data_IF_017680992224
#
_entry.id   IF_017680992224
#
_cell.length_a   1.000
_cell.length_b   1.000
_cell.length_c   1.000
_cell.angle_alpha   90.00
_cell.angle_beta   90.00
_cell.angle_gamma   90.00
#
_symmetry.space_group_name_H-M   'P 1'
#
loop_
_entity.id
_entity.type
_entity.pdbx_description
1 polymer ?
#
# COMPACT_ATOMS: atom_id res chain seq x y z
N UNK A 1 43.84 8.72 -3.07
CA UNK A 1 45.27 9.12 -3.23
C UNK A 1 45.85 10.50 -4.18
N UNK A 2 46.46 11.01 -3.88
CA UNK A 2 46.91 12.24 -4.64
C UNK A 2 48.23 11.06 -5.60
N UNK A 3 49.00 11.63 -6.10
CA UNK A 3 50.45 10.63 -6.64
C UNK A 3 50.93 10.29 -6.54
N UNK A 4 51.25 10.09 -5.01
CA UNK A 4 52.26 9.27 -4.44
C UNK A 4 51.55 7.96 -4.24
N UNK A 5 50.13 7.75 -4.39
CA UNK A 5 49.51 6.19 -4.08
C UNK A 5 49.42 6.36 -2.48
N UNK A 6 49.46 6.97 -1.62
CA UNK A 6 49.22 7.47 -0.10
C UNK A 6 48.05 8.26 0.03
N UNK A 7 46.92 7.76 1.15
CA UNK A 7 46.03 8.45 1.47
C UNK A 7 46.43 9.63 2.32
N UNK A 8 45.75 10.73 2.94
CA UNK A 8 46.49 11.44 3.96
C UNK A 8 47.48 12.16 4.13
N UNK A 9 47.94 12.49 2.82
CA UNK A 9 49.35 13.10 2.26
C UNK A 9 49.25 14.54 1.79
N UNK A 10 50.05 15.41 1.21
CA UNK A 10 49.24 17.05 1.25
C UNK A 10 49.27 16.93 -0.43
N UNK A 11 49.29 16.09 -1.05
CA UNK A 11 49.08 15.94 -2.62
C UNK A 11 47.39 15.53 -3.18
N UNK A 12 47.23 15.05 -1.85
CA UNK A 12 46.04 14.13 -2.03
C UNK A 12 45.00 15.15 -2.72
N UNK A 13 43.94 14.87 -3.77
CA UNK A 13 43.10 15.88 -4.43
C UNK A 13 41.98 16.18 -2.77
N UNK A 14 42.02 17.34 -1.99
CA UNK A 14 40.95 17.67 -0.94
C UNK A 14 39.77 16.44 -1.66
N UNK A 15 38.31 16.50 -0.32
CA UNK A 15 37.57 15.69 -0.84
C UNK A 15 36.92 17.22 -1.54
N UNK A 16 35.98 17.05 -2.61
CA UNK A 16 35.55 17.76 -2.79
C UNK A 16 34.63 18.29 -2.19
N UNK A 17 34.41 19.52 -2.07
CA UNK A 17 33.04 20.48 -1.44
C UNK A 17 31.80 20.24 -1.77
N UNK A 18 31.35 19.37 -2.57
CA UNK A 18 30.07 18.94 -3.09
C UNK A 18 29.20 18.30 -1.77
N UNK A 19 27.88 19.44 -1.64
CA UNK A 19 26.92 18.88 -1.05
C UNK A 19 25.67 18.79 -1.95
N UNK A 20 25.44 18.76 -2.82
CA UNK A 20 24.34 18.24 -3.69
C UNK A 20 24.90 17.71 -4.91
N UNK A 21 24.30 16.22 -4.82
CA UNK A 21 24.32 15.31 -5.67
C UNK A 21 23.43 15.18 -6.59
N UNK A 22 23.68 14.70 -8.28
CA UNK A 22 22.36 14.10 -8.51
C UNK A 22 22.93 12.32 -8.49
N UNK A 23 21.79 11.97 -8.07
CA UNK A 23 21.91 10.42 -7.49
C UNK A 23 21.13 9.87 -8.50
N UNK A 24 20.27 9.82 -9.44
CA UNK A 24 20.03 8.93 -10.43
C UNK A 24 18.55 9.68 -10.65
N UNK A 25 18.23 8.65 -11.21
CA UNK A 25 16.25 9.27 -12.01
C UNK A 25 15.86 7.77 -11.96
N UNK A 26 14.72 7.69 -11.95
CA UNK A 26 13.51 6.80 -11.31
C UNK A 26 12.26 7.04 -12.84
N UNK A 27 12.63 6.66 -13.77
CA UNK A 27 11.50 6.57 -14.69
C UNK A 27 10.79 5.45 -14.75
N UNK A 28 9.07 6.09 -14.61
CA UNK A 28 7.73 5.24 -15.18
C UNK A 28 6.93 6.09 -16.36
N UNK A 29 6.97 5.60 -17.25
CA UNK A 29 6.13 5.71 -18.49
C UNK A 29 4.79 5.01 -18.60
N UNK A 30 3.51 5.40 -19.27
CA UNK A 30 2.63 4.31 -19.11
C UNK A 30 1.79 4.99 -20.56
N UNK A 31 1.53 4.14 -21.44
CA UNK A 31 0.83 4.13 -22.96
C UNK A 31 -0.31 3.27 -22.96
N UNK A 32 -1.71 4.00 -22.78
CA UNK A 32 -2.69 3.23 -22.79
C UNK A 32 -3.72 3.58 -23.53
N UNK A 33 -4.28 2.26 -24.36
CA UNK A 33 -5.34 3.01 -25.77
C UNK A 33 -6.63 1.87 -25.38
N UNK A 34 -7.50 2.11 -25.15
CA UNK A 34 -8.80 1.49 -24.99
C UNK A 34 -10.15 2.10 -26.25
N UNK A 35 -10.72 0.86 -26.58
CA UNK A 35 -12.22 0.96 -26.82
C UNK A 35 -12.98 0.16 -26.46
N UNK A 36 -14.24 0.95 -26.20
CA UNK A 36 -14.90 0.39 -25.52
C UNK A 36 -16.63 0.50 -26.12
N UNK A 37 -17.35 -0.20 -26.53
CA UNK A 37 -18.65 -0.15 -26.76
C UNK A 37 -20.09 -0.79 -25.69
N UNK A 38 -20.89 -0.17 -25.96
CA UNK A 38 -22.34 -0.71 -25.40
C UNK A 38 -23.27 -0.56 -25.64
N UNK A 39 -24.11 -1.71 -25.63
CA UNK A 39 -25.65 -2.25 -26.45
C UNK A 39 -26.32 -2.47 -25.18
N UNK A 40 -27.75 -1.87 -25.42
CA UNK A 40 -29.00 -3.10 -24.89
C UNK A 40 -29.29 -4.06 -26.06
N UNK A 41 -29.27 -5.10 -25.54
CA UNK A 41 -29.94 -6.45 -26.87
C UNK A 41 -31.33 -6.88 -26.03
N UNK A 42 -32.16 -7.02 -27.06
CA UNK A 42 -33.30 -7.77 -27.03
C UNK A 42 -33.14 -8.95 -27.43
N UNK A 43 -33.02 -9.66 -26.40
CA UNK A 43 -33.06 -11.17 -26.49
C UNK A 43 -34.25 -12.41 -25.97
N UNK A 44 -35.85 -11.67 -25.49
CA UNK A 44 -36.96 -11.86 -25.71
C UNK A 44 -36.67 -12.46 -23.76
N UNK A 45 -36.08 -11.87 -23.07
CA UNK A 45 -36.01 -12.18 -21.44
C UNK A 45 -36.79 -10.97 -21.23
N UNK A 46 -36.78 -11.17 -19.58
CA UNK A 46 -38.16 -9.90 -19.57
C UNK A 46 -37.37 -8.83 -19.37
N UNK A 47 -36.11 -8.19 -19.46
CA UNK A 47 -35.82 -6.91 -19.34
C UNK A 47 -34.33 -7.60 -20.67
N UNK A 48 -34.15 -6.17 -21.25
CA UNK A 48 -33.24 -6.76 -22.21
C UNK A 48 -31.83 -6.53 -21.89
N UNK A 49 -31.16 -7.07 -22.12
CA UNK A 49 -29.86 -6.95 -21.61
C UNK A 49 -28.22 -6.19 -22.12
N UNK A 50 -28.33 -5.44 -21.40
CA UNK A 50 -26.72 -4.43 -20.96
C UNK A 50 -25.63 -5.13 -21.15
N UNK A 51 -25.55 -5.14 -22.64
CA UNK A 51 -23.87 -5.29 -23.09
C UNK A 51 -22.91 -4.86 -22.86
N UNK A 52 -21.70 -5.01 -22.68
CA UNK A 52 -19.87 -4.07 -23.51
C UNK A 52 -19.40 -4.97 -23.03
N UNK A 53 -18.64 -4.33 -24.10
CA UNK A 53 -17.53 -5.34 -24.82
C UNK A 53 -16.22 -4.10 -25.03
N UNK A 54 -15.21 -4.50 -24.59
CA UNK A 54 -14.06 -3.41 -24.96
C UNK A 54 -12.64 -4.27 -24.85
N UNK A 55 -11.46 -3.69 -26.02
CA UNK A 55 -10.24 -3.89 -25.84
C UNK A 55 -9.57 -2.95 -25.23
N UNK A 56 -8.14 -3.09 -24.89
CA UNK A 56 -7.39 -2.45 -24.33
C UNK A 56 -5.85 -3.02 -24.64
N UNK A 57 -4.90 -2.08 -25.58
CA UNK A 57 -3.58 -2.82 -25.59
C UNK A 57 -2.96 -1.15 -24.59
N UNK A 58 -1.85 -2.07 -23.90
CA UNK A 58 -0.72 -0.81 -22.84
C UNK A 58 0.57 -1.50 -23.25
N UNK A 59 1.23 -0.42 -23.06
CA UNK A 59 2.89 -0.61 -22.65
C UNK A 59 3.26 0.55 -21.36
N UNK A 60 3.71 -0.16 -20.92
CA UNK A 60 4.56 0.02 -19.47
C UNK A 60 5.97 0.36 -19.54
N UNK A 61 6.80 1.12 -18.95
CA UNK A 61 7.97 1.48 -19.17
C UNK A 61 8.75 1.98 -17.95
N UNK A 62 9.79 0.95 -17.21
CA UNK A 62 10.24 1.30 -15.79
C UNK A 62 11.74 1.30 -16.85
N UNK A 63 12.36 2.33 -16.09
CA UNK A 63 14.10 2.82 -16.20
C UNK A 63 14.35 3.28 -14.76
N UNK A 64 15.69 3.00 -14.66
CA UNK A 64 16.82 2.98 -13.93
C UNK A 64 17.53 4.29 -14.31
N UNK A 65 18.15 5.42 -14.12
CA UNK A 65 19.08 6.22 -14.72
C UNK A 65 20.49 5.96 -13.94
N UNK A 66 21.68 6.04 -14.20
CA UNK A 66 22.75 6.64 -13.30
C UNK A 66 22.53 7.78 -12.96
N UNK A 67 23.12 7.85 -11.75
CA UNK A 67 23.47 9.13 -10.60
C UNK A 67 25.10 9.53 -11.53
N UNK A 68 25.55 11.25 -10.77
CA UNK A 68 26.56 11.49 -11.17
C UNK A 68 27.46 10.55 -10.79
N UNK A 69 28.74 10.59 -11.06
CA UNK A 69 30.26 9.66 -10.70
C UNK A 69 30.45 9.47 -9.01
N UNK A 70 30.31 10.93 -8.77
CA UNK A 70 30.87 11.16 -7.16
C UNK A 70 29.38 10.65 -6.40
N UNK A 71 27.94 10.54 -6.61
CA UNK A 71 27.20 10.34 -5.84
C UNK A 71 27.28 8.78 -5.89
N UNK A 72 27.94 8.00 -6.47
CA UNK A 72 27.91 6.36 -6.22
C UNK A 72 29.26 5.61 -6.23
N UNK A 73 30.15 6.31 -6.28
CA UNK A 73 31.79 5.69 -6.30
C UNK A 73 31.93 5.67 -4.85
N UNK A 74 32.74 4.39 -5.20
CA UNK A 74 32.89 4.18 -3.41
C UNK A 74 34.81 4.43 -3.79
N UNK A 75 35.35 5.49 -2.76
CA UNK A 75 36.53 6.57 -3.04
C UNK A 75 37.96 5.03 -2.03
N UNK A 76 37.43 4.03 -1.33
CA UNK A 76 38.31 3.35 -0.66
C UNK A 76 39.12 3.67 0.75
N UNK A 77 37.96 4.55 1.05
CA UNK A 77 38.31 5.19 2.46
C UNK A 77 38.10 3.61 3.62
N UNK A 78 38.59 3.80 4.95
CA UNK A 78 38.14 3.28 5.85
C UNK A 78 37.09 3.80 6.99
N UNK A 79 36.44 3.20 7.34
CA UNK A 79 35.50 4.30 8.60
C UNK A 79 36.59 4.27 9.87
N UNK A 80 35.83 5.05 10.42
CA UNK A 80 36.77 5.15 11.88
C UNK A 80 37.46 3.68 12.94
N UNK A 81 36.27 2.71 12.65
CA UNK A 81 36.64 1.33 13.16
C UNK A 81 37.58 0.56 12.21
N UNK A 82 37.87 1.34 11.17
CA UNK A 82 38.86 0.15 10.47
C UNK A 82 38.14 -0.65 9.48
N UNK A 83 37.18 -0.54 9.34
CA UNK A 83 36.23 -0.93 8.05
C UNK A 83 35.73 -0.03 6.81
N UNK A 84 35.74 -0.52 5.93
CA UNK A 84 35.36 0.10 4.27
C UNK A 84 34.16 0.88 4.50
N UNK A 85 33.96 2.22 4.39
CA UNK A 85 33.12 3.65 4.68
C UNK A 85 32.58 3.21 2.98
N UNK A 86 31.37 3.45 3.46
CA UNK A 86 30.15 3.10 2.45
C UNK A 86 30.80 4.22 1.05
N UNK A 87 30.43 3.24 -0.11
CA UNK A 87 30.69 4.58 -1.18
C UNK A 87 29.60 5.55 -0.79
N UNK A 88 29.83 6.51 -2.49
CA UNK A 88 28.83 7.65 -2.60
C UNK A 88 28.32 8.60 -1.51
N UNK A 89 27.38 9.05 -2.07
CA UNK A 89 26.98 10.42 -1.17
C UNK A 89 26.41 9.67 0.43
N UNK A 90 26.39 10.51 1.09
CA UNK A 90 26.56 10.12 2.34
C UNK A 90 24.05 9.92 2.47
N UNK A 91 24.40 9.17 3.00
CA UNK A 91 21.96 9.13 3.69
C UNK A 91 21.65 8.48 2.25
N UNK A 92 21.80 8.73 1.07
CA UNK A 92 21.73 8.15 -0.20
C UNK A 92 22.80 7.90 -1.33
N UNK A 93 23.36 6.89 -1.59
CA UNK A 93 24.49 6.59 -2.28
C UNK A 93 23.08 6.71 -4.11
N UNK A 94 24.07 7.57 -4.58
CA UNK A 94 23.60 6.99 -6.09
C UNK A 94 22.96 5.90 -6.73
N UNK A 95 22.48 5.74 -7.86
CA UNK A 95 22.64 4.84 -8.83
C UNK A 95 23.67 4.60 -9.69
N UNK A 96 24.54 3.30 -9.39
CA UNK A 96 25.41 3.12 -10.02
C UNK A 96 25.23 2.68 -11.68
N UNK A 97 26.06 2.67 -12.27
CA UNK A 97 26.22 2.23 -14.00
C UNK A 97 25.31 0.48 -13.75
N UNK A 98 25.36 0.11 -12.71
CA UNK A 98 25.35 -1.22 -13.10
C UNK A 98 23.87 -1.61 -12.39
N UNK A 99 23.41 -0.48 -11.86
CA UNK A 99 22.27 -0.34 -11.47
C UNK A 99 21.16 -0.02 -12.21
N UNK A 100 21.88 0.59 -13.26
CA UNK A 100 20.95 1.10 -14.43
C UNK A 100 20.75 0.18 -15.33
N UNK A 101 18.97 0.47 -15.92
CA UNK A 101 18.30 -0.87 -16.24
C UNK A 101 17.16 0.39 -17.10
N UNK A 102 16.67 -0.25 -18.53
CA UNK A 102 15.74 0.27 -19.03
C UNK A 102 14.70 -0.88 -19.44
N UNK A 103 13.73 -1.15 -19.21
CA UNK A 103 12.83 -2.22 -19.25
C UNK A 103 11.39 -1.96 -19.63
N UNK A 104 10.16 -2.62 -20.77
CA UNK A 104 9.33 -2.76 -20.84
C UNK A 104 8.74 -3.53 -21.10
N UNK A 105 6.89 -3.94 -21.08
CA UNK A 105 6.27 -4.53 -21.67
C UNK A 105 4.72 -3.63 -21.99
N UNK A 106 4.49 -5.09 -22.95
CA UNK A 106 3.36 -4.84 -23.44
C UNK A 106 2.12 -5.66 -23.33
N UNK A 107 0.89 -5.24 -22.82
CA UNK A 107 -0.51 -5.88 -22.69
C UNK A 107 -1.67 -5.58 -23.52
N UNK A 108 -2.21 -6.86 -24.40
CA UNK A 108 -3.54 -6.39 -24.72
C UNK A 108 -4.43 -7.33 -23.74
N UNK A 109 -5.45 -6.46 -23.56
CA UNK A 109 -6.84 -7.17 -22.67
C UNK A 109 -8.21 -6.87 -23.86
N UNK A 110 -8.92 -8.15 -23.42
CA UNK A 110 -10.46 -8.08 -24.44
C UNK A 110 -10.97 -8.35 -22.81
N UNK A 111 -12.50 -7.81 -22.80
CA UNK A 111 -13.71 -8.15 -21.74
C UNK A 111 -15.22 -8.46 -22.44
N UNK A 112 -16.02 -8.53 -21.76
CA UNK A 112 -17.24 -8.80 -21.64
C UNK A 112 -17.74 -8.85 -20.62
N UNK A 113 -19.07 -7.98 -20.73
CA UNK A 113 -19.71 -7.74 -19.40
C UNK A 113 -21.61 -7.69 -19.62
N UNK A 114 -22.00 -8.43 -18.66
CA UNK A 114 -23.51 -8.62 -19.08
C UNK A 114 -24.40 -8.43 -17.89
N UNK A 115 -25.25 -7.57 -18.23
CA UNK A 115 -26.09 -7.20 -17.15
C UNK A 115 -27.76 -7.36 -17.65
N UNK A 116 -28.67 -7.79 -16.69
CA UNK A 116 -30.28 -8.31 -17.12
C UNK A 116 -30.90 -8.05 -15.47
N UNK A 117 -32.47 -7.24 -15.90
CA UNK A 117 -33.29 -7.62 -14.85
C UNK A 117 -33.96 -9.32 -15.57
N UNK A 118 -33.70 -10.29 -14.69
CA UNK A 118 -34.28 -11.65 -14.82
C UNK A 118 -36.44 -11.58 -14.59
N UNK A 119 -36.05 -10.82 -13.16
CA UNK A 119 -37.25 -10.58 -12.99
C UNK A 119 -37.59 -8.86 -12.62
N UNK A 120 -38.51 -8.33 -12.38
CA UNK A 120 -38.53 -6.74 -11.47
C UNK A 120 -37.63 -6.91 -10.15
N UNK A 121 -37.56 -7.54 -9.67
CA UNK A 121 -37.01 -7.60 -8.23
C UNK A 121 -35.17 -8.07 -8.26
N UNK A 122 -34.66 -9.23 -9.78
CA UNK A 122 -33.45 -9.60 -9.54
C UNK A 122 -33.07 -9.08 -10.63
N UNK A 123 -31.56 -8.48 -10.48
CA UNK A 123 -30.96 -8.36 -11.36
C UNK A 123 -29.67 -9.00 -11.40
N UNK A 124 -28.95 -8.98 -12.50
CA UNK A 124 -27.84 -10.70 -12.38
C UNK A 124 -26.70 -9.66 -13.09
N UNK A 125 -25.53 -9.71 -12.74
CA UNK A 125 -24.30 -9.60 -14.22
C UNK A 125 -23.34 -10.32 -13.78
N UNK A 126 -22.69 -10.69 -15.27
CA UNK A 126 -21.94 -11.42 -15.56
C UNK A 126 -20.82 -10.70 -16.48
N UNK A 127 -19.19 -11.26 -16.15
CA UNK A 127 -18.50 -10.34 -16.94
C UNK A 127 -17.14 -11.30 -16.70
N UNK A 128 -16.28 -11.14 -18.30
CA UNK A 128 -15.09 -12.00 -18.19
C UNK A 128 -14.02 -10.90 -18.36
N UNK A 129 -12.65 -11.02 -18.60
CA UNK A 129 -11.52 -10.03 -18.91
C UNK A 129 -10.58 -11.43 -19.19
N UNK A 130 -9.90 -11.29 -20.65
CA UNK A 130 -9.08 -11.83 -21.29
C UNK A 130 -7.39 -10.95 -20.97
N UNK A 131 -6.63 -11.10 -20.84
CA UNK A 131 -5.37 -9.94 -20.41
C UNK A 131 -4.10 -10.99 -21.58
N UNK A 132 -3.40 -10.80 -21.83
CA UNK A 132 -2.05 -10.90 -22.23
C UNK A 132 -1.12 -10.21 -22.10
N UNK A 133 -0.07 -11.00 -21.55
CA UNK A 133 1.49 -9.67 -21.58
C UNK A 133 2.50 -10.84 -21.96
N UNK A 134 3.18 -9.52 -21.99
CA UNK A 134 4.81 -9.92 -23.48
C UNK A 134 5.71 -11.09 -22.02
N UNK A 135 5.63 -10.48 -20.96
CA UNK A 135 6.44 -11.01 -19.81
C UNK A 135 6.10 -12.13 -19.28
N UNK A 136 4.43 -12.12 -19.14
CA UNK A 136 4.49 -13.87 -18.62
C UNK A 136 3.00 -14.57 -18.08
N UNK A 137 2.59 -13.98 -19.95
CA UNK A 137 1.40 -14.77 -20.72
C UNK A 137 0.04 -14.51 -20.38
N UNK A 138 -0.90 -15.12 -20.44
CA UNK A 138 -2.28 -14.72 -20.22
C UNK A 138 -2.82 -14.99 -19.15
N UNK A 139 -3.84 -14.75 -19.11
CA UNK A 139 -4.91 -14.69 -17.40
C UNK A 139 -6.38 -14.10 -18.09
N UNK A 140 -7.35 -15.19 -17.65
CA UNK A 140 -8.45 -14.93 -17.43
C UNK A 140 -9.08 -14.60 -16.19
N UNK A 141 -10.08 -13.48 -16.09
CA UNK A 141 -10.59 -13.24 -14.66
C UNK A 141 -12.24 -13.33 -15.28
N UNK A 142 -12.69 -13.63 -14.19
CA UNK A 142 -14.58 -13.64 -14.18
C UNK A 142 -15.00 -12.76 -12.98
N UNK A 143 -16.57 -12.37 -12.92
CA UNK A 143 -16.98 -11.92 -12.31
C UNK A 143 -18.66 -12.39 -11.84
N UNK A 144 -19.27 -12.37 -10.92
CA UNK A 144 -20.78 -13.02 -11.33
C UNK A 144 -21.45 -12.18 -9.92
N UNK A 145 -21.76 -11.10 -10.12
CA UNK A 145 -22.99 -10.28 -9.07
C UNK A 145 -24.64 -10.31 -9.08
N UNK A 146 -25.10 -10.43 -7.88
CA UNK A 146 -26.33 -10.72 -8.26
C UNK A 146 -27.07 -9.32 -7.66
N UNK A 147 -28.50 -8.87 -7.64
CA UNK A 147 -28.80 -7.87 -6.47
C UNK A 147 -30.36 -8.00 -6.78
N UNK A 148 -31.33 -8.31 -5.51
CA UNK A 148 -32.44 -9.40 -5.16
C UNK A 148 -33.29 -7.90 -4.04
N UNK A 149 -33.92 -7.01 -4.84
CA UNK A 149 -35.33 -6.14 -4.17
C UNK A 149 -36.35 -6.76 -3.93
N UNK A 150 -36.88 -7.45 -3.25
CA UNK A 150 -38.06 -7.82 -2.83
C UNK A 150 -39.25 -6.57 -2.97
N UNK A 151 -38.60 -5.94 -2.10
CA UNK A 151 -39.60 -4.33 -1.98
C UNK A 151 -38.74 -3.34 -1.77
N UNK A 152 -39.69 -2.47 -1.88
CA UNK A 152 -38.42 -0.50 -1.74
C UNK A 152 -37.46 -0.71 -0.35
N UNK A 153 -37.84 -1.30 0.44
CA UNK A 153 -37.29 -1.36 1.69
C UNK A 153 -36.14 -1.92 1.91
N UNK A 154 -36.14 -2.91 1.24
CA UNK A 154 -35.00 -4.08 1.15
C UNK A 154 -34.45 -4.53 0.28
N UNK A 155 -32.63 -4.17 0.31
CA UNK A 155 -32.33 -5.25 -1.06
C UNK A 155 -30.96 -5.77 -0.19
N UNK A 156 -30.90 -6.97 -0.86
CA UNK A 156 -29.68 -8.05 -1.30
C UNK A 156 -28.74 -8.20 -2.49
N UNK A 157 -27.62 -8.24 -2.11
CA UNK A 157 -26.61 -7.93 -2.70
C UNK A 157 -25.36 -9.13 -2.55
N UNK A 158 -25.00 -9.87 -3.87
CA UNK A 158 -24.21 -10.91 -3.65
C UNK A 158 -22.74 -10.51 -4.89
N UNK A 159 -21.41 -10.67 -4.52
CA UNK A 159 -20.82 -10.94 -6.14
C UNK A 159 -19.64 -12.21 -5.41
N UNK A 160 -19.09 -12.80 -6.22
CA UNK A 160 -18.18 -13.45 -6.17
C UNK A 160 -17.27 -13.41 -8.07
N UNK A 161 -15.87 -13.09 -7.36
CA UNK A 161 -15.10 -12.38 -8.43
C UNK A 161 -13.72 -12.91 -8.46
N UNK A 162 -13.16 -13.60 -9.78
CA UNK A 162 -11.49 -13.41 -9.71
C UNK A 162 -10.61 -12.40 -10.31
N UNK A 163 -9.18 -12.11 -9.62
CA UNK A 163 -8.89 -11.04 -10.12
C UNK A 163 -7.47 -11.60 -9.92
N UNK A 164 -6.28 -11.03 -10.63
CA UNK A 164 -4.87 -10.68 -10.83
C UNK A 164 -4.29 -9.70 -10.84
N UNK A 165 -3.03 -9.40 -10.25
CA UNK A 165 -1.81 -8.23 -10.40
C UNK A 165 -0.73 -8.59 -10.82
N UNK A 166 -0.25 -8.10 -12.14
CA UNK A 166 0.89 -8.58 -12.61
C UNK A 166 2.01 -8.00 -12.02
N UNK A 167 3.43 -8.65 -11.72
CA UNK A 167 4.40 -8.64 -10.92
C UNK A 167 4.89 -6.60 -11.66
N UNK A 168 5.31 -5.81 -10.71
CA UNK A 168 5.79 -4.54 -11.24
C UNK A 168 6.55 -4.97 -11.84
N UNK A 169 6.87 -3.61 -13.02
CA UNK A 169 8.48 -3.79 -13.29
C UNK A 169 9.08 -3.77 -12.70
N UNK A 170 8.61 -2.33 -11.50
CA UNK A 170 10.02 -2.13 -10.73
C UNK A 170 10.42 -3.01 -9.83
N UNK A 171 9.57 -4.19 -9.51
CA UNK A 171 9.41 -5.23 -8.38
C UNK A 171 10.63 -6.36 -9.30
N UNK A 172 10.55 -6.34 -10.70
CA UNK A 172 11.18 -7.27 -11.49
C UNK A 172 12.60 -6.70 -11.87
N UNK A 173 12.97 -5.41 -12.02
CA UNK A 173 13.97 -5.02 -12.38
C UNK A 173 14.45 -3.43 -11.30
N UNK A 174 13.97 -3.30 -10.53
CA UNK A 174 14.85 -2.47 -9.44
C UNK A 174 16.05 -2.85 -8.74
N UNK A 175 17.41 -2.25 -8.83
CA UNK A 175 18.56 -2.79 -8.24
C UNK A 175 19.50 -1.67 -7.69
N UNK A 176 19.62 -2.02 -6.06
CA UNK A 176 20.42 -0.38 -5.63
C UNK A 176 21.29 -1.37 -4.54
N UNK A 177 22.22 -1.27 -4.52
CA UNK A 177 22.92 -1.75 -3.19
C UNK A 177 22.67 -0.29 -2.14
N UNK A 178 22.52 -0.78 -1.06
CA UNK A 178 22.07 0.70 0.05
C UNK A 178 22.60 -0.17 1.47
N UNK A 179 23.04 1.21 2.07
CA UNK A 179 23.40 0.21 3.71
C UNK A 179 23.04 0.63 4.39
N UNK A 180 22.67 -0.37 5.49
CA UNK A 180 21.84 -0.76 6.57
C UNK A 180 22.40 -0.71 7.65
N UNK A 181 22.06 -0.19 8.77
CA UNK A 181 22.78 -0.88 10.00
C UNK A 181 21.82 -2.23 10.80
N UNK A 182 23.18 -2.80 10.65
CA UNK A 182 22.61 -4.52 11.44
C UNK A 182 23.85 -4.55 12.33
N UNK A 183 23.08 -4.90 13.13
CA UNK A 183 23.57 -5.22 14.71
C UNK A 183 24.47 -4.38 15.11
N UNK A 184 24.15 -2.78 14.90
CA UNK A 184 24.77 -1.37 15.37
C UNK A 184 26.17 -1.17 14.41
N UNK A 185 26.46 -1.57 13.10
CA UNK A 185 27.31 -1.41 12.01
C UNK A 185 26.76 -1.19 10.98
N UNK A 186 26.90 -0.34 10.07
CA UNK A 186 26.82 -0.21 8.28
C UNK A 186 26.88 -1.32 7.87
N UNK A 187 26.31 -2.02 7.30
CA UNK A 187 26.84 -2.85 5.98
C UNK A 187 25.73 -3.08 4.77
N UNK A 188 26.22 -2.97 3.65
CA UNK A 188 25.49 -2.87 2.25
C UNK A 188 24.73 -4.09 2.34
N UNK A 189 23.43 -3.75 2.01
CA UNK A 189 22.85 -4.84 1.52
C UNK A 189 22.43 -4.49 -0.42
N UNK A 190 22.39 -5.44 -0.68
CA UNK A 190 21.79 -5.34 -2.15
C UNK A 190 20.38 -6.00 -2.41
N UNK A 191 19.71 -4.85 -3.00
CA UNK A 191 17.98 -4.74 -3.22
C UNK A 191 18.16 -5.45 -4.37
N UNK A 192 18.44 -6.77 -5.43
CA UNK A 192 18.64 -6.84 -6.88
C UNK A 192 17.49 -7.86 -7.35
N UNK A 193 16.91 -7.45 -8.58
CA UNK A 193 16.09 -8.19 -9.24
C UNK A 193 16.15 -10.03 -9.02
N UNK A 194 15.17 -10.46 -9.03
CA UNK A 194 15.16 -12.21 -9.10
C UNK A 194 15.71 -12.72 -10.26
N UNK A 195 15.99 -11.87 -11.43
CA UNK A 195 17.09 -12.49 -13.03
C UNK A 195 18.64 -12.14 -12.55
N UNK A 196 18.84 -11.26 -11.19
CA UNK A 196 20.42 -10.98 -10.77
C UNK A 196 21.13 -12.25 -10.63
N UNK A 197 22.19 -12.45 -10.93
CA UNK A 197 23.16 -13.73 -10.38
C UNK A 197 23.25 -13.76 -8.66
N UNK A 198 22.94 -12.46 -8.00
CA UNK A 198 23.20 -12.71 -6.33
C UNK A 198 22.02 -13.37 -6.15
N UNK A 199 20.89 -12.56 -6.64
CA UNK A 199 19.59 -13.11 -6.13
C UNK A 199 19.22 -14.58 -5.97
N UNK A 200 19.92 -15.16 -7.87
CA UNK A 200 19.61 -16.89 -8.60
C UNK A 200 20.60 -17.48 -6.99
N UNK A 201 21.24 -16.81 -6.56
CA UNK A 201 22.33 -17.92 -5.95
C UNK A 201 22.02 -18.08 -4.69
N UNK A 202 21.42 -17.30 -4.26
CA UNK A 202 20.43 -17.57 -2.73
C UNK A 202 18.96 -18.43 -3.39
N UNK A 203 19.12 -18.43 -4.43
CA UNK A 203 17.22 -19.42 -4.99
C UNK A 203 16.33 -18.56 -5.39
N UNK A 204 16.62 -17.05 -5.70
CA UNK A 204 15.41 -16.42 -6.32
C UNK A 204 14.75 -16.90 -7.28
N UNK A 205 13.30 -17.10 -7.34
CA UNK A 205 12.50 -17.20 -8.60
C UNK A 205 12.33 -16.52 -9.26
N UNK A 206 11.39 -16.79 -10.68
CA UNK A 206 11.03 -15.60 -11.50
C UNK A 206 9.88 -15.27 -10.88
N UNK A 207 8.69 -13.82 -10.69
CA UNK A 207 7.39 -13.51 -9.65
C UNK A 207 7.11 -13.63 -10.98
N UNK A 208 5.69 -14.35 -10.46
CA UNK A 208 4.18 -15.03 -10.92
C UNK A 208 3.61 -13.73 -10.61
N UNK A 209 2.27 -13.63 -11.40
CA UNK A 209 1.04 -12.81 -10.80
C UNK A 209 0.66 -13.36 -9.93
N UNK A 210 0.06 -12.54 -9.01
CA UNK A 210 -0.79 -12.26 -7.57
C UNK A 210 -2.30 -12.93 -8.31
N UNK A 211 -2.64 -13.62 -7.59
CA UNK A 211 -4.27 -14.21 -8.17
C UNK A 211 -5.35 -13.98 -7.02
N UNK A 212 -6.34 -13.26 -6.93
CA UNK A 212 -7.12 -13.00 -5.87
C UNK A 212 -8.76 -13.77 -6.02
N UNK A 213 -9.23 -14.54 -5.06
CA UNK A 213 -10.78 -14.26 -4.81
C UNK A 213 -11.74 -13.54 -4.01
N UNK A 214 -12.42 -13.15 -4.66
CA UNK A 214 -12.98 -12.35 -3.95
C UNK A 214 -14.63 -12.73 -3.71
N UNK A 215 -14.90 -12.67 -2.58
CA UNK A 215 -16.56 -12.83 -2.14
C UNK A 215 -16.90 -11.72 -1.36
N UNK A 216 -18.58 -11.04 -1.77
CA UNK A 216 -18.94 -10.50 -0.99
C UNK A 216 -20.56 -10.62 -0.93
N UNK A 217 -21.04 -10.29 0.45
CA UNK A 217 -22.56 -10.15 0.13
C UNK A 217 -22.65 -8.76 1.34
N UNK A 218 -23.92 -8.66 0.79
CA UNK A 218 -24.53 -7.21 1.65
C UNK A 218 -25.95 -7.15 1.79
N UNK A 219 -26.51 -6.59 2.51
CA UNK A 219 -28.35 -5.71 3.26
C UNK A 219 -28.07 -4.41 2.73
N UNK A 220 -28.75 -3.78 2.33
CA UNK A 220 -29.26 -2.53 2.18
C UNK A 220 -31.32 -2.39 2.99
N UNK A 221 -31.13 -1.99 4.13
CA UNK A 221 -32.53 -1.78 4.49
C UNK A 221 -33.11 0.17 4.67
N UNK A 222 -34.22 0.25 4.34
CA UNK A 222 -34.51 1.62 4.25
C UNK A 222 -36.11 1.35 5.10
N UNK A 223 -36.30 1.16 5.90
CA UNK A 223 -37.44 1.18 7.03
C UNK A 223 -38.39 2.23 6.62
N UNK A 224 -37.87 3.62 6.69
CA UNK A 224 -38.53 4.50 6.16
C UNK A 224 -37.68 5.49 5.44
N UNK A 225 -38.26 6.43 4.57
CA UNK A 225 -37.56 7.36 3.75
C UNK A 225 -36.07 8.11 4.25
N UNK A 226 -36.56 8.39 5.98
CA UNK A 226 -35.35 8.91 6.41
C UNK A 226 -34.43 7.99 7.12
N UNK A 227 -34.09 6.85 7.10
CA UNK A 227 -33.39 5.89 7.39
C UNK A 227 -32.71 4.85 6.34
N UNK A 228 -31.89 4.77 6.26
CA UNK A 228 -31.00 3.75 5.30
C UNK A 228 -29.55 3.54 6.40
N UNK A 229 -29.82 1.81 6.44
CA UNK A 229 -28.49 1.04 6.73
C UNK A 229 -28.09 0.30 5.49
N UNK A 230 -26.89 0.24 5.46
CA UNK A 230 -26.24 -0.82 4.96
C UNK A 230 -25.08 -1.83 5.47
N UNK A 231 -24.95 -2.79 5.60
CA UNK A 231 -24.07 -4.03 5.73
C UNK A 231 -24.08 -5.09 4.94
N UNK A 232 -22.19 -4.72 4.42
CA UNK A 232 -21.98 -5.94 3.79
C UNK A 232 -20.48 -6.36 4.61
N UNK A 233 -20.53 -7.91 3.95
CA UNK A 233 -19.56 -8.67 4.77
C UNK A 233 -18.44 -8.84 3.53
N UNK A 234 -17.66 -8.95 3.76
CA UNK A 234 -16.17 -9.46 2.16
C UNK A 234 -15.21 -10.01 2.87
N UNK A 235 -14.80 -11.11 2.36
CA UNK A 235 -13.36 -11.73 1.98
C UNK A 235 -12.86 -11.71 0.72
N UNK A 236 -11.06 -11.76 0.87
CA UNK A 236 -10.58 -11.82 -0.19
C UNK A 236 -9.61 -12.52 0.17
N UNK A 237 -9.06 -13.87 -0.76
CA UNK A 237 -8.13 -14.13 -0.46
C UNK A 237 -7.44 -14.23 -1.71
N UNK A 238 -5.79 -14.15 -1.53
CA UNK A 238 -4.33 -13.49 -2.23
C UNK A 238 -3.52 -14.43 -2.10
N UNK A 239 -3.06 -15.15 -2.91
CA UNK A 239 -2.36 -15.91 -3.09
C UNK A 239 -1.24 -15.18 -4.38
N UNK A 240 0.12 -16.06 -4.31
CA UNK A 240 1.16 -15.52 -5.03
C UNK A 240 1.99 -14.04 -4.69
N UNK A 241 1.16 -13.36 -3.64
CA UNK A 241 1.25 -11.90 -3.25
C UNK A 241 3.42 -11.47 -3.10
N UNK A 242 3.33 -10.56 -3.88
CA UNK A 242 4.51 -10.20 -3.83
C UNK A 242 4.69 -9.52 -3.21
N UNK A 243 6.67 -9.62 -2.10
CA UNK A 243 7.06 -9.36 -1.11
C UNK A 243 8.00 -9.03 -1.64
N UNK A 244 8.81 -7.94 -0.65
CA UNK A 244 10.66 -7.61 -0.49
C UNK A 244 10.81 -9.20 0.25
N UNK A 245 11.78 -9.87 0.14
CA UNK A 245 11.77 -10.52 1.09
C UNK A 245 12.66 -10.28 2.11
N UNK A 246 13.12 -11.26 2.92
CA UNK A 246 14.08 -10.48 4.19
C UNK A 246 15.43 -10.82 3.48
N UNK A 247 16.01 -9.73 4.93
CA UNK A 247 17.68 -10.18 4.44
C UNK A 247 18.48 -10.91 4.46
N UNK A 248 19.03 -11.67 3.63
CA UNK A 248 20.32 -12.41 3.79
C UNK A 248 21.51 -12.37 3.94
N UNK A 249 21.78 -12.33 5.32
CA UNK A 249 22.87 -11.91 5.73
C UNK A 249 23.69 -12.70 6.53
N UNK A 250 23.49 -14.10 6.34
CA UNK A 250 24.05 -14.90 7.66
C UNK A 250 25.24 -15.65 7.17
N UNK A 251 25.75 -16.22 7.65
CA UNK A 251 27.33 -16.52 7.21
C UNK A 251 27.29 -18.17 6.36
N UNK A 252 26.08 -18.54 5.83
CA UNK A 252 25.86 -19.45 4.85
C UNK A 252 25.61 -18.63 3.62
N UNK A 253 24.47 -18.15 3.83
CA UNK A 253 23.91 -16.94 2.58
C UNK A 253 25.24 -16.07 1.81
N UNK A 254 25.64 -15.51 3.15
CA UNK A 254 27.45 -14.76 2.22
C UNK A 254 28.16 -15.72 1.86
N UNK A 255 28.39 -17.08 2.57
CA UNK A 255 29.24 -18.15 1.87
C UNK A 255 28.90 -18.21 0.14
N UNK A 256 27.32 -18.70 0.09
CA UNK A 256 26.92 -18.45 -0.96
C UNK A 256 26.93 -17.71 -2.06
N UNK A 257 26.80 -16.38 -1.76
CA UNK A 257 27.09 -14.74 -2.46
C UNK A 257 28.66 -14.89 -2.77
N UNK A 258 29.60 -15.31 -1.75
CA UNK A 258 30.84 -15.30 -2.30
C UNK A 258 31.81 -16.34 -3.16
N UNK A 259 31.09 -17.56 -3.13
CA UNK A 259 30.47 -18.30 -4.12
C UNK A 259 30.74 -18.23 -5.57
N UNK A 260 29.12 -17.25 -5.68
CA UNK A 260 29.19 -16.65 -6.23
C UNK A 260 30.00 -15.12 -7.12
N UNK A 261 31.12 -14.67 -6.59
CA UNK A 261 31.80 -13.31 -6.63
C UNK A 261 31.38 -12.35 -6.38
N UNK A 262 30.13 -12.21 -5.39
CA UNK A 262 29.44 -11.61 -4.45
C UNK A 262 30.63 -11.37 -3.15
N UNK A 263 31.48 -10.39 -2.81
CA UNK A 263 32.00 -10.62 -1.55
C UNK A 263 31.85 -9.49 -0.69
N UNK A 264 31.30 -7.97 -1.84
CA UNK A 264 31.31 -6.53 -1.44
C UNK A 264 30.17 -6.22 -0.65
N UNK A 265 28.88 -7.41 -0.44
CA UNK A 265 27.66 -7.18 0.28
C UNK A 265 27.64 -7.92 1.57
N UNK A 266 27.14 -7.44 2.26
CA UNK A 266 26.80 -7.74 3.79
C UNK A 266 25.36 -8.38 3.64
N UNK A 267 24.45 -8.39 2.34
CA UNK A 267 23.73 -8.99 2.59
C UNK A 267 22.19 -9.22 1.50
N UNK A 268 21.46 -9.59 0.62
CA UNK A 268 21.08 -9.65 -0.42
C UNK A 268 19.22 -9.38 -0.02
N UNK A 269 18.55 -8.97 -0.80
CA UNK A 269 17.10 -8.95 -0.46
C UNK A 269 16.91 -8.93 -2.06
N UNK A 270 15.28 -9.85 -2.21
CA UNK A 270 14.97 -9.21 -3.71
C UNK A 270 13.51 -9.80 -3.36
N UNK A 271 12.44 -9.31 -4.67
CA UNK A 271 11.05 -10.16 -4.26
C UNK A 271 10.95 -11.04 -4.76
N UNK A 272 9.51 -11.41 -3.96
CA UNK A 272 9.33 -13.22 -3.88
C UNK A 272 7.93 -13.28 -3.90
N UNK A 273 7.32 -14.58 -4.37
CA UNK A 273 5.71 -14.46 -4.16
C UNK A 273 5.69 -15.47 -3.12
N UNK A 274 6.36 -14.85 -2.30
CA UNK A 274 6.36 -14.97 -0.33
C UNK A 274 5.40 -15.25 0.37
N UNK A 275 3.60 -15.60 -0.31
CA UNK A 275 2.27 -14.72 0.58
C UNK A 275 1.42 -14.99 0.05
N UNK A 276 0.72 -15.86 1.46
CA UNK A 276 -0.78 -15.75 0.99
C UNK A 276 -1.24 -15.37 2.30
N UNK A 277 -2.63 -14.53 1.72
CA UNK A 277 -3.45 -13.93 2.65
C UNK A 277 -4.54 -13.74 2.56
N UNK A 278 -5.71 -13.67 3.35
CA UNK A 278 -6.96 -13.38 3.94
C UNK A 278 -7.32 -11.67 4.70
N UNK A 279 -8.14 -11.48 4.04
CA UNK A 279 -8.86 -10.37 4.43
C UNK A 279 -10.29 -10.48 4.73
N UNK A 280 -10.71 -10.65 6.12
CA UNK A 280 -12.40 -10.74 5.90
C UNK A 280 -13.00 -9.33 6.38
N UNK A 281 -14.07 -9.17 5.96
CA UNK A 281 -14.56 -7.54 6.96
C UNK A 281 -15.62 -7.67 6.92
N UNK A 282 -16.47 -6.56 7.87
CA UNK A 282 -17.49 -6.26 7.87
C UNK A 282 -17.40 -4.84 7.77
N UNK A 283 -18.93 -4.26 6.88
CA UNK A 283 -18.71 -2.45 6.54
C UNK A 283 -20.52 -2.40 7.25
N UNK A 284 -20.46 -1.40 7.63
CA UNK A 284 -22.00 -0.64 8.13
C UNK A 284 -21.73 0.63 7.88
N UNK A 285 -22.75 0.91 7.11
CA UNK A 285 -23.41 2.65 7.66
C UNK A 285 -24.63 2.56 7.40
N UNK A 286 -24.89 3.68 8.14
CA UNK A 286 -25.95 4.25 8.75
C UNK A 286 -26.46 5.84 8.51
N UNK A 287 -27.39 5.64 7.84
CA UNK A 287 -27.56 7.29 7.59
C UNK A 287 -28.93 7.47 8.08
N UNK A 288 -29.10 8.80 8.85
CA UNK A 288 -30.67 9.17 9.49
C UNK A 288 -30.99 10.46 9.55
N UNK A 289 -31.44 11.18 8.76
CA UNK A 289 -32.54 12.37 8.60
C UNK A 289 -33.15 12.87 9.12
N UNK A 290 -32.71 13.20 10.48
CA UNK A 290 -34.09 13.46 11.73
C UNK A 290 -35.36 13.91 11.00
N UNK A 291 -36.40 13.33 11.60
CA UNK A 291 -37.45 14.41 11.17
C UNK A 291 -37.60 15.29 11.95
N UNK A 292 -37.55 17.20 12.04
CA UNK A 292 -37.47 18.02 12.47
C UNK A 292 -38.95 18.83 11.99
N UNK A 293 -39.18 20.00 12.73
CA UNK A 293 -40.55 20.30 12.93
C UNK A 293 -39.71 22.53 12.20
N UNK A 294 -40.58 22.23 11.13
CA UNK A 294 -39.65 23.91 10.94
C UNK A 294 -39.00 23.44 9.31
N UNK A 295 -39.52 24.26 8.35
CA UNK A 295 -38.46 24.19 6.82
C UNK A 295 -36.90 24.57 6.79
N UNK A 296 -36.60 25.19 7.85
CA UNK A 296 -35.11 25.74 7.59
C UNK A 296 -34.28 24.98 8.27
N UNK A 297 -34.81 23.59 8.94
CA UNK A 297 -34.29 22.55 9.99
C UNK A 297 -33.69 21.25 9.15
N UNK A 298 -32.18 21.13 9.89
CA UNK A 298 -32.01 19.14 9.28
C UNK A 298 -31.66 19.09 10.20
N UNK A 299 -31.12 17.89 10.65
CA UNK A 299 -30.24 17.49 11.18
C UNK A 299 -30.58 15.93 10.49
N UNK A 300 -29.20 15.54 10.21
CA UNK A 300 -27.87 14.02 9.74
C UNK A 300 -27.33 14.05 10.37
N UNK A 301 -27.79 12.42 10.49
CA UNK A 301 -26.71 11.74 11.39
C UNK A 301 -25.99 10.45 10.52
N UNK A 302 -24.74 10.15 10.40
CA UNK A 302 -24.06 9.46 9.78
C UNK A 302 -23.21 8.95 10.26
N UNK A 303 -23.60 7.32 10.67
CA UNK A 303 -22.33 6.45 11.22
C UNK A 303 -22.31 5.45 10.27
N UNK A 304 -20.94 5.24 10.19
CA UNK A 304 -19.97 4.29 9.60
C UNK A 304 -18.78 3.22 10.48
N UNK A 305 -18.99 1.82 10.67
CA UNK A 305 -17.67 0.98 11.46
C UNK A 305 -17.43 0.17 10.01
N UNK A 306 -16.45 0.02 10.20
CA UNK A 306 -15.20 -1.23 9.60
C UNK A 306 -14.64 -2.22 10.64
N UNK A 307 -15.65 -3.00 10.01
CA UNK A 307 -13.87 -4.22 10.81
C UNK A 307 -13.57 -5.24 9.70
N UNK A 308 -11.86 -4.88 9.63
CA UNK A 308 -11.15 -5.98 8.90
C UNK A 308 -10.26 -6.48 9.47
N UNK A 309 -9.88 -7.75 9.20
CA UNK A 309 -8.84 -8.43 9.51
C UNK A 309 -8.14 -9.06 8.57
N UNK A 310 -6.52 -8.64 8.50
CA UNK A 310 -5.56 -9.93 7.97
C UNK A 310 -4.92 -10.82 8.11
N UNK A 311 -5.03 -11.89 7.71
CA UNK A 311 -4.42 -13.15 8.14
C UNK A 311 -3.45 -13.29 7.24
N UNK A 312 -2.29 -13.96 7.52
CA UNK A 312 -1.21 -14.52 6.69
C UNK A 312 -1.68 -16.03 6.73
N UNK A 313 -1.86 -16.93 5.38
CA UNK A 313 -2.40 -18.16 5.56
C UNK A 313 -1.25 -19.20 5.43
N UNK A 314 -0.32 -18.44 4.19
CA UNK A 314 0.74 -18.88 4.68
C UNK A 314 1.94 -18.35 4.24
N UNK A 315 3.47 -18.79 4.29
CA UNK A 315 4.63 -18.10 3.67
C UNK A 315 5.27 -18.83 2.34
N UNK A 316 6.27 -18.47 1.91
CA UNK A 316 7.24 -19.11 1.37
C UNK A 316 8.29 -19.75 1.99
N UNK A 317 8.23 -21.17 1.97
CA UNK A 317 9.41 -21.77 2.83
C UNK A 317 10.94 -20.92 2.27
N UNK A 318 11.95 -21.15 3.18
CA UNK A 318 13.24 -21.04 2.74
C UNK A 318 13.60 -21.55 1.43
N UNK A 319 14.19 -21.09 0.42
CA UNK A 319 15.31 -21.73 -0.59
C UNK A 319 15.80 -22.93 -0.30
N UNK A 320 15.84 -24.26 -1.34
CA UNK A 320 16.34 -25.60 -0.31
C UNK A 320 18.26 -24.52 -0.63
N UNK A 321 18.43 -24.08 -1.47
CA UNK A 321 20.13 -24.28 -1.22
C UNK A 321 20.56 -23.67 0.04
N UNK A 322 19.71 -22.72 0.35
CA UNK A 322 20.28 -21.94 1.94
C UNK A 322 19.77 -22.68 2.86
N UNK A 323 18.60 -24.19 2.69
CA UNK A 323 18.88 -24.89 3.73
C UNK A 323 19.94 -26.19 3.68
N UNK A 324 20.32 -26.32 2.30
CA UNK A 324 21.41 -26.99 2.14
C UNK A 324 22.79 -26.50 2.60
N UNK A 325 22.78 -24.76 2.10
CA UNK A 325 24.19 -24.34 2.95
C UNK A 325 24.02 -24.33 4.55
N UNK A 326 22.79 -24.50 5.35
CA UNK A 326 22.69 -24.36 6.63
C UNK A 326 22.51 -22.89 7.44
N UNK A 327 21.47 -22.19 6.28
CA UNK A 327 21.18 -20.74 7.34
C UNK A 327 20.27 -20.96 7.77
N UNK A 328 20.87 -20.05 8.83
CA UNK A 328 19.92 -19.82 10.14
C UNK A 328 18.70 -19.02 9.74
N UNK A 329 18.53 -18.41 8.53
CA UNK A 329 17.14 -17.88 8.30
C UNK A 329 16.13 -19.05 8.76
N UNK A 330 14.78 -18.17 9.23
CA UNK A 330 13.80 -19.06 9.28
C UNK A 330 12.77 -18.73 7.99
N UNK A 331 12.69 -18.24 7.31
CA UNK A 331 11.93 -17.67 6.49
C UNK A 331 12.05 -16.82 5.32
N UNK A 332 11.18 -16.63 4.53
CA UNK A 332 11.40 -15.49 3.34
C UNK A 332 11.07 -13.71 3.94
N UNK A 333 10.30 -14.17 5.25
CA UNK A 333 9.87 -12.33 5.79
C UNK A 333 10.06 -12.95 6.80
N UNK A 334 10.48 -11.37 7.52
CA UNK A 334 10.82 -10.94 8.82
C UNK A 334 9.47 -10.47 9.65
N UNK A 335 9.82 -10.31 10.75
CA UNK A 335 8.49 -10.28 12.26
C UNK A 335 8.00 -9.13 11.78
N UNK A 336 8.63 -7.89 11.17
CA UNK A 336 8.55 -6.60 11.01
C UNK A 336 7.18 -6.94 10.06
N UNK A 337 7.23 -7.63 8.54
CA UNK A 337 6.62 -7.25 7.92
C UNK A 337 5.43 -8.24 7.85
N UNK A 338 5.03 -9.34 8.91
CA UNK A 338 4.22 -9.94 9.66
C UNK A 338 3.15 -9.08 10.42
N UNK A 339 3.59 -8.09 11.30
CA UNK A 339 2.91 -7.28 11.67
C UNK A 339 2.73 -6.33 11.22
N UNK A 340 3.11 -5.69 9.95
CA UNK A 340 2.85 -4.38 9.37
C UNK A 340 1.64 -5.23 9.04
N UNK A 341 1.91 -6.55 8.41
CA UNK A 341 0.06 -7.08 7.35
C UNK A 341 -0.82 -7.21 8.48
N UNK A 342 -0.80 -8.12 9.50
CA UNK A 342 -1.99 -8.54 10.33
C UNK A 342 -1.74 -7.56 11.35
N UNK A 343 -1.15 -6.05 12.09
CA UNK A 343 -1.26 -6.04 13.44
C UNK A 343 -1.46 -4.54 13.34
N UNK A 344 -0.22 -3.93 11.82
CA UNK A 344 -0.51 -2.52 12.40
C UNK A 344 -1.66 -1.61 11.52
N UNK A 345 -2.59 -1.83 11.42
CA UNK A 345 -3.67 -1.64 10.99
C UNK A 345 -4.97 -2.03 12.53
N UNK A 346 -5.83 -1.18 13.07
CA UNK A 346 -6.25 -1.36 14.12
C UNK A 346 -7.82 -2.21 12.63
N UNK A 347 -7.89 -3.38 13.74
CA UNK A 347 -9.40 -4.33 13.36
C UNK A 347 -10.72 -3.50 13.47
N UNK A 348 -10.84 -2.46 14.21
CA UNK A 348 -12.15 -1.27 14.30
C UNK A 348 -11.56 -0.23 13.85
N UNK A 349 -12.43 0.30 13.07
CA UNK A 349 -12.46 1.84 12.84
C UNK A 349 -13.98 2.20 12.78
N UNK A 350 -14.15 3.59 12.99
CA UNK A 350 -15.83 4.03 13.11
C UNK A 350 -15.70 5.63 12.87
N UNK A 351 -16.93 5.79 12.35
CA UNK A 351 -17.02 7.68 12.42
C UNK A 351 -18.02 7.19 12.79
N UNK A 352 -18.68 8.68 13.55
CA UNK A 352 -20.54 8.77 13.91
C UNK A 352 -20.14 10.56 13.59
N UNK A 353 -21.04 11.19 12.91
CA UNK A 353 -21.39 12.28 12.21
C UNK A 353 -22.56 13.16 12.71
N UNK A 354 -22.75 14.06 13.47
CA UNK A 354 -23.79 14.82 13.43
C UNK A 354 -23.97 16.35 12.54
N UNK A 355 -24.47 16.64 11.89
CA UNK A 355 -24.69 17.86 10.75
C UNK A 355 -26.08 18.23 11.00
N UNK A 356 -26.11 19.73 11.80
CA UNK A 356 -27.29 20.26 12.15
C UNK A 356 -27.40 21.46 11.48
N UNK A 357 -28.35 22.05 10.51
CA UNK A 357 -28.73 23.18 10.08
C UNK A 357 -29.54 24.00 10.38
N UNK A 358 -29.84 25.40 10.33
CA UNK A 358 -30.77 26.01 10.48
C UNK A 358 -30.59 27.09 10.02
N UNK A 359 -31.29 27.14 8.80
CA UNK A 359 -31.29 28.64 8.22
C UNK A 359 -30.06 28.97 7.73
N UNK A 360 -29.24 30.53 8.18
CA UNK A 360 -28.04 30.56 7.47
C UNK A 360 -26.68 29.55 8.42
N UNK A 361 -27.20 29.45 9.59
CA UNK A 361 -26.47 28.53 10.51
C UNK A 361 -26.02 27.03 10.17
N UNK A 362 -24.93 26.39 10.69
CA UNK A 362 -24.54 24.62 10.09
C UNK A 362 -23.55 24.46 11.06
N UNK A 363 -24.06 23.46 11.73
CA UNK A 363 -23.10 22.67 13.21
C UNK A 363 -22.71 21.75 13.32
N UNK A 364 -21.34 20.87 12.80
CA UNK A 364 -21.20 19.10 13.07
C UNK A 364 -20.37 19.31 14.13
N UNK A 365 -20.66 18.07 14.76
CA UNK A 365 -19.51 17.37 15.51
C UNK A 365 -19.29 15.84 15.13
N UNK A 366 -18.10 15.04 15.29
CA UNK A 366 -17.56 14.06 14.39
C UNK A 366 -16.81 13.15 15.46
N UNK A 367 -17.06 11.88 15.83
CA UNK A 367 -16.27 11.33 16.64
C UNK A 367 -15.59 10.23 16.01
N UNK A 368 -14.39 10.15 15.71
CA UNK A 368 -13.70 8.83 14.70
C UNK A 368 -12.99 8.13 15.73
N UNK A 369 -13.65 6.54 15.61
CA UNK A 369 -13.17 5.37 16.34
C UNK A 369 -11.92 4.95 15.85
N UNK A 370 -10.96 4.63 16.56
CA UNK A 370 -9.10 3.75 15.67
C UNK A 370 -9.36 2.71 17.17
N UNK A 371 -9.64 1.43 16.69
CA UNK A 371 -9.13 0.16 17.78
C UNK A 371 -7.64 0.23 18.20
N UNK A 372 -7.16 -1.00 18.59
CA UNK A 372 -6.04 -1.52 18.90
C UNK A 372 -5.03 -1.48 17.82
N UNK A 373 -4.15 -1.18 17.37
CA UNK A 373 -2.98 -1.57 16.71
C UNK A 373 -1.80 -1.87 17.23
N UNK A 374 -0.74 -2.56 16.44
CA UNK A 374 0.93 -3.13 16.67
C UNK A 374 1.84 -2.81 16.20
N UNK A 375 2.60 -2.41 16.33
CA UNK A 375 3.98 -1.41 15.50
C UNK A 375 5.13 -2.22 16.03
N UNK A 376 6.09 -3.32 14.81
CA UNK A 376 7.71 -3.60 15.41
C UNK A 376 8.78 -2.47 14.27
N UNK A 377 9.42 -2.63 14.55
CA UNK A 377 10.85 -1.97 14.05
C UNK A 377 11.57 -3.14 14.13
N UNK A 378 12.76 -3.26 13.04
CA UNK A 378 13.71 -4.39 13.27
C UNK A 378 14.67 -3.73 14.33
N UNK A 379 14.43 -4.44 15.12
CA UNK A 379 15.34 -4.30 16.33
C UNK A 379 17.06 -4.52 16.22
N UNK A 380 17.49 -4.65 16.70
CA UNK A 380 19.10 -4.90 16.24
C UNK A 380 19.19 -6.53 17.30
N UNK A 381 18.36 -6.48 17.80
CA UNK A 381 17.85 -7.93 18.88
C UNK A 381 16.62 -8.03 18.94
N UNK A 382 16.21 -9.06 18.34
CA UNK A 382 14.79 -9.36 18.92
C UNK A 382 14.07 -8.87 18.62
N UNK A 383 12.85 -8.77 17.49
CA UNK A 383 12.09 -7.68 17.16
C UNK A 383 10.74 -7.40 18.68
N UNK A 384 10.54 -6.49 18.98
CA UNK A 384 9.41 -6.13 19.79
C UNK A 384 8.51 -5.68 19.13
N UNK A 385 7.42 -6.72 19.18
CA UNK A 385 6.14 -5.66 18.89
C UNK A 385 5.18 -5.09 19.89
N UNK A 386 5.34 -4.12 19.82
CA UNK A 386 4.15 -3.00 20.83
C UNK A 386 2.56 -2.72 20.31
N UNK A 387 2.07 -2.67 21.56
CA UNK A 387 0.55 -2.46 21.18
C UNK A 387 0.02 -1.43 21.84
N UNK A 388 -0.29 -0.64 20.81
CA UNK A 388 -1.16 0.64 21.08
C UNK A 388 -2.59 0.81 21.50
N UNK A 389 -3.14 1.64 22.43
CA UNK A 389 -4.28 1.37 22.81
C UNK A 389 -5.05 1.76 21.85
N UNK A 390 -6.88 1.66 21.97
CA UNK A 390 -7.68 2.29 20.84
C UNK A 390 -7.88 3.83 21.75
N UNK A 391 -8.18 4.77 20.48
CA UNK A 391 -8.33 6.20 20.40
C UNK A 391 -9.71 6.64 19.94
N UNK A 392 -10.09 7.86 20.70
CA UNK A 392 -11.25 8.38 19.73
C UNK A 392 -10.87 10.22 19.87
N UNK A 393 -11.21 10.45 18.37
CA UNK A 393 -10.73 12.01 18.17
C UNK A 393 -12.35 12.48 17.80
N UNK A 394 -12.41 14.12 18.50
CA UNK A 394 -13.70 14.85 18.02
C UNK A 394 -12.96 15.82 16.86
N UNK A 395 -14.10 15.95 16.19
CA UNK A 395 -13.99 17.40 15.34
C UNK A 395 -14.96 18.03 15.42
N UNK A 396 -15.20 19.46 15.42
CA UNK A 396 -16.26 20.33 15.27
C UNK A 396 -16.47 21.17 14.55
N UNK A 397 -17.01 21.38 13.78
CA UNK A 397 -17.28 22.37 13.07
C UNK A 397 -18.41 23.43 13.29
N UNK A 398 -18.22 24.70 12.99
CA UNK A 398 -19.70 25.85 13.48
C UNK A 398 -19.21 26.46 11.89
N UNK A 399 -20.79 26.85 10.93
CA UNK A 399 -20.63 27.94 9.77
C UNK A 399 -21.72 28.83 9.98
N UNK A 400 -21.36 29.99 8.85
CA UNK A 400 -22.56 31.27 8.95
C UNK A 400 -22.43 31.49 7.45
N UNK A 401 -23.80 31.42 6.70
CA UNK A 401 -23.92 31.97 6.12
C UNK A 401 -24.17 32.98 5.64
N UNK A 402 -23.66 34.10 4.63
CA UNK A 402 -23.55 35.70 4.64
C UNK A 402 -23.38 35.83 3.17
N UNK A 403 -24.10 36.45 2.98
CA UNK A 403 -24.30 37.32 1.46
C UNK A 403 -23.74 36.68 0.08
N UNK A 404 -23.98 35.05 0.27
CA UNK A 404 -23.42 33.87 -0.80
C UNK A 404 -22.01 33.68 -0.30
N UNK A 405 -21.47 33.93 0.36
CA UNK A 405 -20.22 33.37 1.33
C UNK A 405 -20.43 32.35 2.32
N UNK A 406 -19.98 31.40 2.96
CA UNK A 406 -20.10 30.67 4.25
C UNK A 406 -18.81 30.72 5.17
N UNK A 407 -18.62 31.22 6.35
CA UNK A 407 -17.72 31.51 6.87
C UNK A 407 -17.59 29.94 8.19
N UNK A 408 -17.02 29.03 8.28
CA UNK A 408 -16.50 28.29 8.76
C UNK A 408 -15.15 28.30 9.86
N UNK A 409 -15.60 28.03 11.06
CA UNK A 409 -14.53 27.67 12.32
C UNK A 409 -14.91 26.30 12.71
N UNK A 410 -13.37 25.83 12.84
CA UNK A 410 -13.68 24.18 13.10
C UNK A 410 -12.47 24.16 13.96
N UNK A 411 -12.18 22.80 14.69
CA UNK A 411 -11.42 22.13 15.23
C UNK A 411 -11.25 20.57 14.91
N UNK A 412 -10.22 20.33 14.36
CA UNK A 412 -9.55 18.89 14.00
C UNK A 412 -9.26 17.99 15.56
N UNK A 413 -9.50 16.85 16.10
CA UNK A 413 -8.81 16.22 17.15
C UNK A 413 -9.05 17.33 18.31
N UNK A 414 -10.47 17.95 18.78
CA UNK A 414 -10.49 18.87 19.93
C UNK A 414 -10.07 18.68 21.03
N UNK A 415 -9.60 17.49 21.45
CA UNK A 415 -9.04 17.41 22.68
C UNK A 415 -7.89 16.63 22.31
N UNK A 416 -7.25 16.91 21.84
CA UNK A 416 -5.72 16.75 21.57
C UNK A 416 -5.53 15.47 21.94
N UNK A 417 -5.95 14.37 21.02
CA UNK A 417 -5.73 12.91 21.73
C UNK A 417 -4.27 12.89 20.57
N UNK A 418 -3.61 12.29 21.25
CA UNK A 418 -2.74 11.23 20.85
C UNK A 418 -2.08 9.64 20.65
N UNK A 419 -1.75 9.12 19.80
CA UNK A 419 -1.27 7.83 20.02
C UNK A 419 -0.90 7.32 20.74
N UNK A 420 -0.60 6.40 21.60
CA UNK A 420 0.45 5.93 22.66
C UNK A 420 2.26 6.48 22.54
N UNK A 421 2.80 6.60 23.34
CA UNK A 421 4.04 6.35 23.32
C UNK A 421 4.72 5.19 22.95
N UNK A 422 5.51 4.73 22.42
CA UNK A 422 6.15 3.47 22.26
C UNK A 422 7.39 3.81 23.51
N UNK A 423 7.30 2.27 24.26
CA UNK A 423 7.78 2.46 25.15
C UNK A 423 9.67 2.06 24.77
N UNK A 424 9.61 1.43 23.83
CA UNK A 424 11.32 0.74 22.92
C UNK A 424 11.54 2.28 22.15
N UNK A 425 12.83 2.41 22.11
CA UNK A 425 13.28 3.60 21.37
C UNK A 425 13.21 3.17 20.25
N UNK A 426 13.67 1.76 19.67
CA UNK A 426 13.53 1.58 18.45
C UNK A 426 12.10 1.67 17.22
N UNK A 427 10.97 1.48 18.17
CA UNK A 427 9.56 1.72 17.67
C UNK A 427 9.19 3.17 17.56
N UNK A 428 10.37 4.18 17.62
CA UNK A 428 10.25 5.64 17.49
C UNK A 428 10.98 6.24 16.91
N UNK A 429 11.48 5.12 15.64
CA UNK A 429 12.96 5.38 14.93
C UNK A 429 13.98 6.27 15.95
N UNK A 430 14.15 5.68 17.12
CA UNK A 430 15.27 5.85 17.81
C UNK A 430 15.38 7.49 18.93
N UNK A 431 14.18 7.69 19.11
CA UNK A 431 13.73 8.79 19.63
C UNK A 431 13.52 9.64 18.56
N UNK A 432 13.06 10.10 17.52
CA UNK A 432 13.12 10.48 16.66
C UNK A 432 11.12 11.17 16.70
N UNK A 433 10.95 10.47 16.74
CA UNK A 433 9.28 10.48 17.00
C UNK A 433 8.36 10.15 18.38
N UNK A 434 7.68 10.95 18.95
CA UNK A 434 7.09 10.89 20.07
C UNK A 434 6.51 10.10 20.15
N UNK A 435 5.92 9.74 19.60
CA UNK A 435 4.88 8.30 19.33
C UNK A 435 5.21 7.81 17.82
N UNK A 436 4.33 6.82 18.42
CA UNK A 436 4.14 5.27 17.64
C UNK A 436 3.72 5.86 16.11
N UNK A 437 5.10 5.93 15.21
CA UNK A 437 5.01 6.11 13.86
C UNK A 437 3.89 5.28 12.93
N UNK A 438 3.52 4.24 13.36
CA UNK A 438 2.57 3.49 12.65
C UNK A 438 1.35 4.38 13.02
N UNK A 439 1.20 5.01 13.48
CA UNK A 439 -0.20 5.63 13.97
C UNK A 439 -1.69 5.98 12.86
N UNK A 440 -2.71 5.05 13.08
CA UNK A 440 -3.20 5.55 12.03
C UNK A 440 -4.14 6.66 11.72
N UNK A 441 -3.98 7.77 12.68
CA UNK A 441 -4.87 8.71 12.72
C UNK A 441 -3.23 9.94 12.93
N UNK A 442 -2.37 9.93 12.35
CA UNK A 442 -1.15 10.33 12.92
C UNK A 442 -1.09 10.96 14.24
N UNK A 443 0.00 11.77 14.40
CA UNK A 443 0.63 12.42 15.95
C UNK A 443 0.53 14.22 16.24
N UNK A 444 -0.39 15.04 14.83
CA UNK A 444 -0.18 16.22 14.73
C UNK A 444 -0.77 16.86 15.49
N UNK A 445 -2.00 16.28 16.76
CA UNK A 445 -2.61 17.33 17.58
C UNK A 445 -3.96 18.01 17.26
N UNK A 446 -3.73 18.94 18.01
CA UNK A 446 -5.36 19.75 17.72
C UNK A 446 -4.97 20.43 16.59
N UNK A 447 -5.91 20.46 15.73
CA UNK A 447 -5.72 21.52 14.35
C UNK A 447 -7.01 22.39 14.18
N UNK A 448 -6.83 24.11 14.50
CA UNK A 448 -7.48 25.21 14.47
C UNK A 448 -7.81 25.34 13.05
N UNK A 449 -8.67 25.44 12.48
CA UNK A 449 -8.98 26.14 11.02
C UNK A 449 -9.73 26.91 11.04
N UNK A 450 -10.10 28.27 10.07
CA UNK A 450 -11.32 28.87 9.58
C UNK A 450 -10.93 28.29 8.02
N UNK A 451 -12.37 28.58 7.60
CA UNK A 451 -12.72 28.05 5.97
C UNK A 451 -13.70 29.18 5.66
N UNK A 452 -13.57 29.78 4.25
CA UNK A 452 -14.46 30.66 3.89
C UNK A 452 -14.62 29.85 2.15
N UNK A 453 -16.25 29.96 2.16
CA UNK A 453 -16.61 29.02 1.06
C UNK A 453 -17.25 30.18 -0.02
N UNK A 454 -17.01 30.53 -0.92
CA UNK A 454 -17.79 31.70 -1.66
C UNK A 454 -18.58 30.60 -2.86
N UNK A 455 -19.71 31.16 -3.07
CA UNK A 455 -19.86 30.00 -4.09
C UNK A 455 -20.32 31.46 -5.14
N UNK A 456 -19.79 31.23 -6.54
CA UNK A 456 -20.02 32.65 -7.87
C UNK A 456 -21.33 31.92 -8.34
N UNK A 457 -22.45 33.28 -8.16
CA UNK A 457 -23.93 33.29 -8.99
C UNK A 457 -23.19 32.89 -10.29
N UNK A 458 -24.22 31.52 -10.56
CA UNK A 458 -23.93 31.80 -12.34
C UNK A 458 -24.59 32.22 -13.03
#
# INVERSE_FOLDING_TARGET
>A
PGPDGILGTADDPGIPNQTAFFAGELQRDELALTANASRELDLGLPAPVNTAFGAAWRRERWAILEGEKASWIDGGHLDSGGGDAPGGSQVFAGFSPTDASDNDRTNLGAYGDFETNLTPQLLVNGAARFEDYSDFGSLVTGKFAGRFQPDKHVTFRAAASTGFRAPGLSQMHFSKVVTNYIGGSPVDVGVFPVGHPAARALGAKDLKPEKSVNLSAGIVVSPVDEITVTLDAYRIDLKDRIVLGATFDDAASLGLLAAAGYTNVGGVQYFTNGLETRTTGLDLTAQWRVPMSGRDRTLTIDAAANYGRNEILDTATLPQVLVDAGSTETGQLDEVAVVAIEKERPDWRGTLTAEYTQGAARGLVRASYYGTFSSTQPAFTDGYTESYPARTLFDVEAGWKVAGAELALGARNLLDTYPGKPQLDYNNNFGLFPWAAASPFGYNGRYLYTRLTWTLPR
#
